data_IF_712907358530
#
_entry.id   IF_712907358530
#
_cell.length_a   1.000
_cell.length_b   1.000
_cell.length_c   1.000
_cell.angle_alpha   90.00
_cell.angle_beta   90.00
_cell.angle_gamma   90.00
#
_symmetry.space_group_name_H-M   'P 1'
#
loop_
_entity.id
_entity.type
_entity.pdbx_description
1 polymer ?
#
# COMPACT_ATOMS: atom_id res chain seq x y z
N UNK A 1 11.31 13.59 2.81
CA UNK A 1 10.12 12.90 3.38
C UNK A 1 9.10 14.07 2.64
N UNK A 2 8.18 13.23 1.59
CA UNK A 2 7.02 13.53 0.61
C UNK A 2 6.12 12.60 0.88
N UNK A 3 5.02 13.80 0.46
CA UNK A 3 3.26 13.04 0.97
C UNK A 3 3.12 13.19 -1.10
N UNK A 4 2.29 11.85 -1.16
CA UNK A 4 1.54 11.72 -2.43
C UNK A 4 0.38 11.78 -2.26
N UNK A 5 -1.10 12.46 -2.76
CA UNK A 5 -1.81 11.97 -2.45
C UNK A 5 -2.64 11.75 -3.88
N UNK A 6 -3.60 10.05 -3.84
CA UNK A 6 -3.85 9.76 -4.43
C UNK A 6 -5.39 9.91 -4.35
N UNK A 7 -6.58 10.45 -4.89
CA UNK A 7 -7.96 10.07 -4.71
C UNK A 7 -8.53 9.16 -5.82
N UNK A 8 -9.37 8.22 -5.20
CA UNK A 8 -9.88 7.00 -6.31
C UNK A 8 -11.38 6.85 -6.32
N UNK A 9 -11.80 7.06 -7.17
CA UNK A 9 -13.25 6.54 -7.22
C UNK A 9 -13.49 5.33 -8.35
N UNK A 10 -14.68 4.83 -7.57
CA UNK A 10 -14.70 3.72 -8.23
C UNK A 10 -16.22 3.54 -9.26
N UNK A 11 -15.99 2.64 -10.15
CA UNK A 11 -16.92 2.01 -10.86
C UNK A 11 -18.09 1.91 -10.25
N UNK A 12 -19.67 1.17 -11.30
CA UNK A 12 -20.61 1.49 -10.52
C UNK A 12 -20.44 -0.28 -9.89
N UNK A 13 -19.50 -0.90 -10.48
CA UNK A 13 -19.43 -2.36 -9.35
C UNK A 13 -18.91 -1.95 -8.36
N UNK A 14 -18.37 -1.09 -7.72
CA UNK A 14 -17.71 -0.53 -6.52
C UNK A 14 -15.92 -0.82 -6.83
N UNK A 15 -15.08 -1.15 -7.96
CA UNK A 15 -14.12 -1.47 -8.87
C UNK A 15 -13.11 -0.22 -8.67
N UNK A 16 -12.37 -0.18 -8.48
CA UNK A 16 -11.37 1.00 -9.41
C UNK A 16 -10.15 0.34 -9.13
N UNK A 17 -8.66 1.38 -9.86
CA UNK A 17 -7.42 1.10 -9.93
C UNK A 17 -7.40 2.50 -10.26
N UNK A 18 -5.99 3.39 -9.57
CA UNK A 18 -5.83 3.70 -9.39
C UNK A 18 -3.91 3.89 -9.16
N UNK A 19 -3.15 5.01 -10.11
CA UNK A 19 -1.66 5.44 -9.81
C UNK A 19 -1.81 6.36 -9.23
N UNK A 20 -0.39 6.23 -8.40
CA UNK A 20 0.95 7.34 -7.95
C UNK A 20 1.14 8.12 -9.16
N UNK A 21 2.13 8.74 -9.00
CA UNK A 21 3.29 9.48 -9.50
C UNK A 21 3.92 8.44 -9.52
N UNK A 22 4.94 8.31 -10.99
CA UNK A 22 6.68 8.08 -10.10
C UNK A 22 7.42 8.47 -8.74
N UNK A 23 7.34 7.47 -8.43
CA UNK A 23 7.75 7.99 -7.08
C UNK A 23 9.43 6.86 -6.57
N UNK A 24 10.67 7.13 -6.15
CA UNK A 24 11.69 7.18 -5.75
C UNK A 24 12.03 7.08 -4.68
N UNK A 25 12.19 6.05 -3.57
CA UNK A 25 12.29 6.62 -2.31
C UNK A 25 11.94 4.98 -1.51
N UNK A 26 11.74 5.17 -0.17
CA UNK A 26 11.27 4.15 0.87
C UNK A 26 10.19 4.60 1.08
N UNK A 27 8.76 3.80 1.11
CA UNK A 27 7.58 3.74 1.70
C UNK A 27 7.63 3.62 3.05
N UNK A 28 7.35 4.76 3.72
CA UNK A 28 7.18 5.20 5.31
C UNK A 28 6.03 4.48 5.43
N UNK A 29 4.36 4.80 5.28
CA UNK A 29 3.26 4.12 5.73
C UNK A 29 2.54 4.99 4.46
N UNK A 30 1.43 4.51 4.41
CA UNK A 30 0.71 4.40 3.70
C UNK A 30 -1.38 4.78 4.22
N UNK A 31 -1.68 5.88 3.93
CA UNK A 31 -2.99 6.51 5.30
C UNK A 31 -3.86 6.30 3.96
N UNK A 32 -5.03 5.31 4.30
CA UNK A 32 -6.15 5.43 4.45
C UNK A 32 -7.21 6.25 4.35
N UNK A 33 -8.09 7.38 3.86
CA UNK A 33 -9.00 7.97 4.61
C UNK A 33 -10.17 7.69 3.66
N UNK A 34 -11.06 7.34 4.10
CA UNK A 34 -12.28 6.92 4.01
C UNK A 34 -13.36 7.23 2.75
N UNK A 35 -13.00 8.77 2.76
CA UNK A 35 -14.36 9.63 2.13
C UNK A 35 -15.64 8.87 2.49
N UNK A 36 -16.56 8.53 1.17
CA UNK A 36 -17.84 8.25 0.85
C UNK A 36 -17.70 6.78 0.73
N UNK A 37 -16.78 5.88 0.16
CA UNK A 37 -16.58 4.12 0.33
C UNK A 37 -17.14 3.75 0.93
N UNK A 38 -18.10 2.78 0.47
CA UNK A 38 -18.79 1.92 2.00
C UNK A 38 -18.22 1.06 2.99
N UNK A 39 -18.56 0.52 3.65
CA UNK A 39 -18.23 -0.31 4.25
C UNK A 39 -17.63 -1.97 3.43
N UNK A 40 -16.65 -2.20 4.34
CA UNK A 40 -16.31 -3.65 3.78
C UNK A 40 -15.72 -3.82 2.37
N UNK A 41 -14.55 -2.04 2.19
CA UNK A 41 -13.62 -2.46 0.96
C UNK A 41 -12.57 -2.79 1.28
N UNK A 42 -11.87 -3.41 0.22
CA UNK A 42 -10.57 -4.70 -0.17
C UNK A 42 -9.74 -3.71 -0.88
N UNK A 43 -8.46 -4.09 -0.52
CA UNK A 43 -7.39 -3.44 -1.23
C UNK A 43 -6.74 -4.28 -1.79
N UNK A 44 -5.93 -3.85 -3.08
CA UNK A 44 -4.92 -4.96 -3.43
C UNK A 44 -4.20 -3.26 -3.32
N UNK A 45 -2.62 -2.73 -2.76
CA UNK A 45 -1.93 -1.64 -3.48
C UNK A 45 -0.65 -2.71 -3.42
N UNK A 46 0.18 -2.29 -4.54
CA UNK A 46 1.60 -2.58 -5.02
C UNK A 46 2.78 -2.26 -5.89
N UNK A 47 3.35 -2.20 -5.95
CA UNK A 47 4.64 -1.21 -6.92
C UNK A 47 3.72 -1.92 -8.42
N UNK A 48 3.61 -1.12 -8.90
CA UNK A 48 3.13 -1.81 -10.53
C UNK A 48 3.92 -1.96 -11.43
N UNK A 49 5.09 -1.84 -11.52
CA UNK A 49 6.11 -2.52 -12.16
C UNK A 49 6.49 -4.15 -11.58
N UNK A 50 6.64 -4.07 -10.69
CA UNK A 50 7.73 -4.74 -9.85
C UNK A 50 6.41 -5.81 -9.43
N UNK A 51 5.27 -5.32 -8.98
CA UNK A 51 4.53 -6.69 -8.20
C UNK A 51 4.81 -6.50 -6.81
N UNK A 52 5.78 -5.49 -6.00
CA UNK A 52 6.03 -5.80 -4.64
C UNK A 52 4.57 -5.42 -3.70
N UNK A 53 4.46 -6.23 -2.71
CA UNK A 53 2.93 -5.92 -2.10
C UNK A 53 3.32 -4.86 -1.10
N UNK A 54 2.32 -3.78 -1.07
CA UNK A 54 2.43 -3.02 0.10
C UNK A 54 1.56 -2.71 0.82
N UNK A 55 0.21 -2.93 0.32
CA UNK A 55 -0.74 -3.37 1.38
C UNK A 55 -2.16 -4.43 0.92
N UNK A 56 -2.31 -5.27 1.50
CA UNK A 56 -3.57 -6.40 0.92
C UNK A 56 -4.00 -6.15 2.32
N UNK A 57 -5.68 -6.30 2.49
CA UNK A 57 -6.86 -6.15 3.16
C UNK A 57 -8.07 -5.77 2.84
N UNK A 58 -9.02 -6.59 3.84
CA UNK A 58 -10.05 -6.81 3.47
C UNK A 58 -10.52 -6.53 4.11
N UNK A 59 -12.30 -6.20 4.28
CA UNK A 59 -13.15 -5.30 4.99
C UNK A 59 -12.81 -4.37 5.76
N UNK A 60 -12.27 -3.51 5.07
CA UNK A 60 -11.75 -2.17 5.63
C UNK A 60 -12.60 -1.27 6.07
N UNK A 61 -13.33 -0.65 7.23
CA UNK A 61 -14.23 -0.28 7.33
C UNK A 61 -14.13 1.51 8.31
N UNK A 62 -12.99 1.49 8.36
CA UNK A 62 -12.79 3.16 8.68
C UNK A 62 -11.32 3.29 8.05
N UNK A 63 -11.23 4.73 7.82
CA UNK A 63 -9.62 5.32 7.71
C UNK A 63 -8.52 4.82 8.66
N UNK A 64 -7.11 4.39 7.96
CA UNK A 64 -6.74 3.65 8.26
C UNK A 64 -5.31 3.80 8.59
N UNK A 65 -3.99 3.78 8.73
CA UNK A 65 -2.82 3.59 8.66
C UNK A 65 -1.87 2.69 8.51
N UNK A 66 -1.22 2.07 7.07
CA UNK A 66 -0.18 1.05 7.33
C UNK A 66 0.90 1.26 7.16
N UNK A 67 2.40 1.42 7.89
CA UNK A 67 3.12 1.20 7.77
C UNK A 67 3.93 -0.20 7.27
N UNK A 68 4.37 -0.68 5.56
CA UNK A 68 4.41 -1.93 5.38
C UNK A 68 6.24 -2.07 5.47
N UNK A 69 6.58 -2.97 5.50
CA UNK A 69 7.79 -3.32 5.73
C UNK A 69 8.15 -4.83 4.97
N UNK A 70 8.97 -5.30 4.42
CA UNK A 70 9.59 -5.96 3.74
C UNK A 70 11.02 -7.35 4.70
N UNK A 71 10.73 -8.76 4.43
CA UNK A 71 12.20 -9.37 5.14
C UNK A 71 13.44 -8.61 4.63
N UNK A 72 14.36 -8.61 5.75
CA UNK A 72 15.70 -8.79 4.85
C UNK A 72 16.18 -10.45 5.28
N UNK A 73 17.38 -10.23 4.03
CA UNK A 73 17.72 -11.77 3.60
C UNK A 73 19.08 -11.95 3.99
N UNK A 74 19.77 -13.01 4.11
CA UNK A 74 21.45 -13.46 4.04
C UNK A 74 21.79 -13.82 2.25
N UNK A 75 22.75 -13.51 2.11
CA UNK A 75 23.35 -13.63 0.63
C UNK A 75 22.88 -14.76 -0.25
N UNK A 76 22.14 -16.04 0.62
CA UNK A 76 21.61 -17.44 -0.27
C UNK A 76 20.17 -17.15 0.23
N UNK A 77 19.48 -16.19 0.28
CA UNK A 77 18.12 -15.76 0.37
C UNK A 77 17.01 -15.93 1.88
N UNK A 78 17.99 -16.94 2.67
CA UNK A 78 17.32 -17.03 3.85
C UNK A 78 17.05 -15.86 4.72
N UNK A 79 15.95 -15.71 4.99
CA UNK A 79 15.27 -14.89 5.81
C UNK A 79 16.09 -14.76 6.94
N UNK A 80 16.97 -13.56 7.49
CA UNK A 80 17.44 -12.76 8.80
C UNK A 80 16.32 -12.70 9.87
N UNK A 81 16.93 -13.13 11.13
CA UNK A 81 16.14 -13.08 12.43
C UNK A 81 17.14 -12.80 13.59
N UNK A 82 16.55 -12.32 14.54
CA UNK A 82 16.81 -11.68 15.71
C UNK A 82 17.27 -12.94 16.60
N UNK A 83 18.16 -13.01 16.91
CA UNK A 83 18.96 -14.44 17.20
C UNK A 83 18.30 -15.23 18.35
N UNK A 84 17.26 -14.42 18.98
CA UNK A 84 16.98 -14.88 20.52
C UNK A 84 15.21 -15.40 20.33
N UNK A 85 14.65 -15.04 19.08
CA UNK A 85 13.26 -15.33 18.98
C UNK A 85 12.20 -15.51 17.69
N UNK A 86 13.37 -16.11 16.74
CA UNK A 86 12.75 -16.01 15.34
C UNK A 86 11.73 -14.80 14.65
N UNK A 87 12.01 -13.60 15.19
CA UNK A 87 11.37 -12.54 14.95
C UNK A 87 12.25 -12.04 13.71
N UNK A 88 11.41 -11.90 12.84
CA UNK A 88 11.79 -11.55 10.85
C UNK A 88 12.54 -9.55 11.79
N UNK A 89 13.32 -9.75 10.96
CA UNK A 89 14.15 -8.53 10.79
C UNK A 89 13.55 -7.80 8.94
N UNK A 90 13.17 -6.72 9.61
CA UNK A 90 11.94 -6.04 8.80
C UNK A 90 12.98 -4.49 8.27
N UNK A 91 12.73 -4.45 6.65
CA UNK A 91 12.92 -2.69 6.75
C UNK A 91 11.42 -2.40 5.38
N UNK A 92 11.87 -1.12 4.97
CA UNK A 92 11.11 -0.19 4.09
C UNK A 92 11.06 -0.75 3.33
N UNK A 93 10.02 -0.79 2.39
CA UNK A 93 9.96 -1.49 0.81
C UNK A 93 10.29 0.08 0.03
N UNK A 94 11.27 -0.11 -0.99
CA UNK A 94 11.71 0.90 -1.87
C UNK A 94 10.90 1.03 -3.02
N UNK A 95 10.76 1.97 -3.64
CA UNK A 95 10.48 2.11 -5.09
C UNK A 95 11.58 3.04 -6.11
N UNK A 96 11.92 2.18 -7.18
CA UNK A 96 12.80 2.91 -7.54
C UNK A 96 12.39 3.66 -9.30
N UNK A 97 12.00 4.53 -9.11
CA UNK A 97 10.67 5.38 -10.26
C UNK A 97 9.66 4.13 -10.51
N UNK A 98 9.20 4.01 -9.42
CA UNK A 98 7.65 3.04 -9.88
C UNK A 98 6.94 3.66 -9.64
N UNK A 99 5.56 3.18 -9.73
CA UNK A 99 3.99 3.66 -9.55
C UNK A 99 3.38 2.66 -8.45
N UNK A 100 2.82 3.64 -7.18
CA UNK A 100 2.17 2.80 -6.46
C UNK A 100 0.79 2.39 -7.32
N UNK A 101 0.41 1.29 -7.39
CA UNK A 101 -0.82 0.98 -7.84
C UNK A 101 -1.90 0.46 -6.53
N UNK A 102 -3.01 1.34 -6.37
CA UNK A 102 -4.11 0.83 -5.89
C UNK A 102 -5.42 0.13 -6.42
N UNK A 103 -5.57 -1.32 -6.23
CA UNK A 103 -6.34 -2.02 -6.62
C UNK A 103 -7.98 -1.73 -5.39
N UNK A 104 -9.18 -1.49 -6.06
CA UNK A 104 -10.22 -1.24 -4.81
C UNK A 104 -11.52 -2.57 -5.58
N UNK A 105 -11.59 -3.04 -4.74
CA UNK A 105 -12.91 -3.75 -4.50
C UNK A 105 -13.85 -3.84 -3.13
N UNK A 106 -15.40 -3.49 -3.63
CA UNK A 106 -16.46 -3.21 -2.71
C UNK A 106 -16.60 -2.05 -2.12
N UNK A 107 -16.10 -0.53 -3.03
CA UNK A 107 -15.80 0.53 -2.57
C UNK A 107 -17.48 1.57 -2.66
N UNK A 108 -18.21 0.54 -3.40
CA UNK A 108 -19.71 0.82 -3.47
C UNK A 108 -19.70 1.97 -4.61
N UNK A 109 -20.98 2.21 -5.85
CA UNK A 109 -21.09 2.62 -6.59
C UNK A 109 -20.67 4.31 -6.94
N UNK A 110 -19.76 4.81 -7.72
CA UNK A 110 -19.38 6.03 -7.89
C UNK A 110 -18.92 6.90 -6.69
N UNK A 111 -18.40 6.08 -5.40
CA UNK A 111 -17.90 6.55 -4.13
C UNK A 111 -16.02 7.28 -4.75
N UNK A 112 -16.15 7.67 -3.80
CA UNK A 112 -14.67 8.15 -4.03
C UNK A 112 -13.78 7.69 -2.17
N UNK A 113 -12.42 7.67 -2.12
CA UNK A 113 -11.79 7.54 -0.85
C UNK A 113 -10.03 8.31 -1.56
N UNK A 114 -9.61 8.54 -0.32
CA UNK A 114 -8.20 8.91 -0.58
C UNK A 114 -6.96 7.88 0.18
N UNK A 115 -5.94 8.13 -0.61
CA UNK A 115 -4.87 7.55 -0.34
C UNK A 115 -3.51 8.76 -0.22
N UNK A 116 -2.75 9.13 0.67
CA UNK A 116 -2.27 9.49 0.83
C UNK A 116 -0.60 8.23 1.17
N UNK A 117 0.40 8.37 0.26
CA UNK A 117 2.05 7.61 0.33
C UNK A 117 2.80 8.96 0.73
N UNK A 118 3.13 8.50 2.01
CA UNK A 118 4.45 9.07 2.30
C UNK A 118 5.71 7.90 1.98
N UNK A 119 6.52 9.08 1.03
CA UNK A 119 7.62 8.16 0.89
C UNK A 119 9.52 9.27 1.67
N UNK A 120 10.01 8.23 2.17
CA UNK A 120 11.52 8.90 2.52
C UNK A 120 12.45 8.99 1.20
N UNK A 121 12.50 9.94 1.00
CA UNK A 121 13.18 10.43 -0.15
C UNK A 121 14.86 11.14 -0.05
#
# INVERSE_FOLDING_TARGET
>A
MRRYKVTVTTAADGSATAYSPRIAGRIEQIEYVKGDFADGVDFAITGEATGVGLWSESNVNASAVRAPRQPTHSQVGAALLYAAGGAAVADKIALASDRVKIVIAQGGNAKTGTFHILVDD
#
